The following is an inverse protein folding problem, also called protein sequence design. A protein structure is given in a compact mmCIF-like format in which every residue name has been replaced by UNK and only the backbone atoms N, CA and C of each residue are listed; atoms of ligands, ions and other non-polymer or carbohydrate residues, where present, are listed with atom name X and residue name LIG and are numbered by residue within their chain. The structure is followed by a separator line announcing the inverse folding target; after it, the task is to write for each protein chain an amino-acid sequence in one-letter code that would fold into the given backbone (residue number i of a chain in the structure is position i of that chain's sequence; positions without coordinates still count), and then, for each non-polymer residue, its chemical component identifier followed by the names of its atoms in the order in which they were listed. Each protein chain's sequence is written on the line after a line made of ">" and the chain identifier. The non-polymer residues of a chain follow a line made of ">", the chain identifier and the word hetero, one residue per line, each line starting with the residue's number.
data_IF_701040993781
#
_entry.id   IF_701040993781
#
_cell.length_a   1.000
_cell.length_b   1.000
_cell.length_c   1.000
_cell.angle_alpha   90.00
_cell.angle_beta   90.00
_cell.angle_gamma   90.00
#
_symmetry.space_group_name_H-M   'P 1'
#
loop_
_entity.id
_entity.type
_entity.pdbx_description
1 polymer ?
#
# COMPACT_ATOMS: atom_id res chain seq x y z
N UNK A 1 -8.53 -15.83 4.73
CA UNK A 1 -8.58 -15.19 3.60
C UNK A 1 -9.45 -15.53 2.37
N UNK A 2 -10.27 -14.28 1.79
CA UNK A 2 -10.95 -15.23 1.26
C UNK A 2 -10.23 -15.05 -0.21
N UNK A 3 -9.95 -15.72 -1.12
CA UNK A 3 -9.46 -15.71 -2.08
C UNK A 3 -10.17 -15.53 -3.43
N UNK A 4 -10.81 -14.58 -3.41
CA UNK A 4 -10.92 -13.93 -5.04
C UNK A 4 -9.76 -13.36 -5.55
N UNK A 5 -9.26 -14.05 -6.29
CA UNK A 5 -8.01 -13.90 -7.02
C UNK A 5 -6.65 -12.74 -7.16
N UNK A 6 -7.07 -11.42 -6.72
CA UNK A 6 -5.91 -10.58 -6.33
C UNK A 6 -6.54 -9.99 -4.98
N UNK A 7 -7.16 -9.93 -4.24
CA UNK A 7 -7.06 -9.99 -2.73
C UNK A 7 -6.54 -10.81 -1.47
N UNK A 8 -6.22 -9.75 -0.40
CA UNK A 8 -6.59 -10.44 0.81
C UNK A 8 -6.92 -9.73 1.91
N UNK A 9 -7.61 -10.04 2.78
CA UNK A 9 -8.18 -9.18 3.50
C UNK A 9 -8.63 -9.90 5.08
N UNK A 10 -8.57 -9.24 6.13
CA UNK A 10 -8.90 -9.43 7.67
C UNK A 10 -9.96 -9.67 7.51
N UNK A 11 -10.69 -11.11 7.90
CA UNK A 11 -12.11 -11.13 7.98
C UNK A 11 -12.56 -10.84 9.27
N UNK A 12 -12.03 -10.55 10.07
CA UNK A 12 -12.32 -10.00 11.71
C UNK A 12 -12.31 -8.39 11.75
N UNK A 13 -11.87 -7.94 10.51
CA UNK A 13 -12.16 -6.32 9.83
C UNK A 13 -13.49 -6.22 11.15
N UNK A 14 -13.26 -4.85 11.70
CA UNK A 14 -14.57 -4.15 12.29
C UNK A 14 -14.76 -2.73 11.14
N UNK A 15 -16.01 -2.58 10.68
CA UNK A 15 -15.92 -1.58 9.35
C UNK A 15 -16.28 -0.48 10.54
N UNK A 16 -15.91 0.27 11.48
CA UNK A 16 -15.54 0.81 12.25
C UNK A 16 -14.63 1.91 12.12
N UNK A 17 -13.51 1.35 11.71
CA UNK A 17 -12.36 1.28 11.58
C UNK A 17 -11.83 1.99 9.99
N UNK A 18 -11.32 2.71 10.08
CA UNK A 18 -10.64 3.33 8.43
C UNK A 18 -9.83 1.64 7.99
N UNK A 19 -9.91 1.37 7.06
CA UNK A 19 -9.43 0.23 6.37
C UNK A 19 -7.89 0.42 5.67
N UNK A 20 -7.09 -0.10 6.17
CA UNK A 20 -5.80 0.51 5.20
C UNK A 20 -5.51 -0.87 4.52
N UNK A 21 -5.22 -0.03 3.36
CA UNK A 21 -5.19 -1.01 1.88
C UNK A 21 -3.65 -0.76 1.38
N UNK A 22 -3.27 -1.39 0.63
CA UNK A 22 -1.49 -1.93 0.11
C UNK A 22 -1.87 -2.63 -0.51
N UNK A 23 -1.09 -2.55 -1.32
CA UNK A 23 -0.89 -3.44 -2.54
C UNK A 23 0.56 -3.55 -3.69
N UNK A 24 0.64 -3.85 -4.39
CA UNK A 24 1.71 -3.91 -5.94
C UNK A 24 1.79 -5.22 -6.70
N UNK A 25 2.73 -5.31 -7.23
CA UNK A 25 2.79 -6.23 -8.03
C UNK A 25 3.38 -7.87 -7.15
N UNK A 26 3.08 -8.93 -7.66
CA UNK A 26 3.97 -10.11 -7.08
C UNK A 26 5.01 -10.42 -7.37
N UNK A 27 5.73 -11.59 -6.18
CA UNK A 27 6.88 -11.59 -6.44
C UNK A 27 8.10 -11.24 -5.42
N UNK A 28 7.60 -9.89 -4.26
CA UNK A 28 8.65 -9.80 -3.49
C UNK A 28 8.02 -9.94 -1.56
N UNK A 29 7.38 -11.36 -2.02
CA UNK A 29 6.46 -12.03 -0.16
C UNK A 29 7.35 -11.08 0.70
N UNK A 30 6.88 -11.65 1.58
CA UNK A 30 5.62 -11.18 1.96
C UNK A 30 4.75 -10.13 1.75
N UNK A 31 5.54 -8.77 1.42
CA UNK A 31 4.49 -7.67 0.86
C UNK A 31 3.60 -8.22 -0.49
N UNK A 32 2.39 -7.70 0.05
CA UNK A 32 1.79 -6.85 1.32
C UNK A 32 1.25 -7.79 2.17
N UNK A 33 0.46 -9.04 1.39
CA UNK A 33 -0.41 -9.94 2.11
C UNK A 33 -0.24 -10.29 3.52
N UNK A 34 1.44 -10.43 3.53
CA UNK A 34 1.74 -10.93 4.69
C UNK A 34 1.61 -10.06 6.05
N UNK A 35 1.19 -8.91 6.00
CA UNK A 35 1.00 -7.98 6.76
C UNK A 35 -0.40 -7.40 6.84
N UNK A 36 -1.32 -8.36 6.46
CA UNK A 36 -2.99 -7.96 6.37
C UNK A 36 -2.87 -8.96 8.23
N UNK A 37 -3.70 -8.15 8.93
CA UNK A 37 -3.96 -8.43 10.10
C UNK A 37 -4.21 -7.70 11.59
N UNK A 38 -4.81 -7.64 12.34
CA UNK A 38 -4.91 -6.62 13.42
C UNK A 38 -4.41 -5.75 13.74
N UNK A 39 -4.25 -4.27 13.27
CA UNK A 39 -3.62 -2.84 13.61
C UNK A 39 -2.06 -2.75 13.16
N UNK A 40 -2.44 -3.61 11.27
CA UNK A 40 -1.45 -3.32 10.51
C UNK A 40 -2.59 -3.31 9.46
N UNK A 41 -1.91 -3.70 8.10
CA UNK A 41 -3.14 -3.72 6.69
C UNK A 41 -4.76 -3.98 7.04
N UNK A 42 -5.69 -3.91 6.55
CA UNK A 42 -6.79 -4.73 6.48
C UNK A 42 -7.14 -5.45 5.46
N UNK A 43 -6.42 -5.07 4.19
CA UNK A 43 -6.40 -5.37 3.21
C UNK A 43 -5.31 -5.36 2.10
N UNK A 44 -4.56 -6.45 1.48
CA UNK A 44 -3.51 -6.75 0.48
C UNK A 44 -4.11 -7.11 -0.70
N UNK A 45 -3.86 -6.21 -2.35
CA UNK A 45 -3.92 -6.15 -2.97
C UNK A 45 -2.92 -6.64 -3.92
N UNK A 46 -2.53 -8.02 -5.01
CA UNK A 46 -1.85 -8.43 -5.23
C UNK A 46 -1.79 -8.56 -6.85
N UNK A 47 -0.96 -7.93 -7.75
CA UNK A 47 -1.21 -7.61 -8.77
C UNK A 47 -0.41 -9.31 -9.91
N UNK A 48 0.01 -9.12 -10.93
CA UNK A 48 0.59 -10.03 -11.55
C UNK A 48 2.51 -10.13 -11.33
N UNK A 49 3.06 -10.85 -11.41
CA UNK A 49 5.23 -10.84 -11.04
C UNK A 49 5.22 -9.79 -11.61
N UNK A 50 6.11 -8.61 -10.86
CA UNK A 50 5.97 -7.02 -10.88
C UNK A 50 5.54 -6.17 -11.82
N UNK A 51 4.12 -6.67 -11.85
CA UNK A 51 2.88 -5.43 -12.22
C UNK A 51 1.95 -5.40 -11.35
N UNK A 52 1.82 -3.66 -11.05
CA UNK A 52 0.70 -3.51 -9.79
C UNK A 52 -0.67 -3.97 -10.30
N UNK A 53 -1.79 -4.13 -9.06
CA UNK A 53 -3.23 -4.60 -10.03
C UNK A 53 -3.69 -3.15 -10.82
N UNK A 54 -4.78 -3.62 -11.43
CA UNK A 54 -5.46 -2.40 -12.13
C UNK A 54 -6.44 -1.27 -11.03
N UNK A 55 -6.77 -0.59 -11.39
CA UNK A 55 -7.13 0.54 -10.53
C UNK A 55 -8.75 0.22 -10.37
N UNK A 56 -9.40 -0.86 -11.28
CA UNK A 56 -10.44 -1.40 -11.17
C UNK A 56 -10.49 -2.69 -10.16
N UNK A 57 -9.33 -3.48 -10.22
CA UNK A 57 -9.24 -4.47 -9.36
C UNK A 57 -9.33 -4.06 -7.79
N UNK A 58 -8.38 -2.57 -7.85
CA UNK A 58 -8.34 -1.80 -6.19
C UNK A 58 -9.76 -1.47 -5.93
N UNK A 59 -10.23 -0.81 -6.76
CA UNK A 59 -11.74 -0.49 -6.22
C UNK A 59 -12.68 -1.17 -6.02
N UNK A 60 -12.36 -2.78 -6.81
CA UNK A 60 -13.47 -3.98 -6.31
C UNK A 60 -13.44 -4.65 -5.38
N UNK A 61 -11.96 -4.45 -5.08
CA UNK A 61 -11.43 -4.86 -3.62
C UNK A 61 -11.82 -3.93 -2.40
N UNK A 62 -11.70 -2.83 -2.58
CA UNK A 62 -12.15 -1.87 -1.59
C UNK A 62 -13.23 -1.88 -1.15
N UNK A 63 -14.43 -2.00 -2.15
CA UNK A 63 -16.12 -2.02 -2.02
C UNK A 63 -16.00 -3.40 -1.03
N UNK A 64 -14.89 -4.43 -2.00
CA UNK A 64 -15.42 -5.53 -0.63
C UNK A 64 -15.03 -5.51 1.01
N UNK A 65 -14.35 -5.10 1.02
CA UNK A 65 -13.56 -4.88 2.73
C UNK A 65 -14.56 -4.10 3.09
N UNK A 66 -15.26 -3.14 2.98
CA UNK A 66 -15.29 -1.91 4.00
C UNK A 66 -16.85 -1.36 3.36
N UNK A 67 -18.27 -1.40 3.76
CA UNK A 67 -19.51 -0.47 3.38
C UNK A 67 -19.34 1.01 3.65
N UNK A 68 -18.20 1.61 4.48
CA UNK A 68 -18.64 2.60 5.30
C UNK A 68 -17.75 3.86 3.93
N UNK A 69 -17.86 3.32 3.06
CA UNK A 69 -17.09 4.20 2.26
C UNK A 69 -15.70 5.30 2.13
N UNK A 70 -15.25 4.58 2.96
CA UNK A 70 -13.85 5.41 3.73
C UNK A 70 -12.54 4.36 3.52
N UNK A 71 -11.53 4.74 3.19
CA UNK A 71 -10.56 4.29 2.91
C UNK A 71 -8.81 4.80 2.92
N UNK A 72 -7.80 4.25 2.63
CA UNK A 72 -6.53 5.08 3.12
C UNK A 72 -5.83 4.42 2.73
N UNK A 73 -5.38 4.67 1.56
CA UNK A 73 -4.08 3.83 0.94
C UNK A 73 -2.72 4.31 0.97
N UNK A 74 -1.67 2.60 1.22
CA UNK A 74 -0.26 2.75 1.46
C UNK A 74 0.21 2.46 0.18
N UNK A 75 0.88 3.21 -0.30
CA UNK A 75 1.45 2.61 -1.79
C UNK A 75 2.76 3.24 -1.57
N UNK A 76 4.00 2.05 -2.65
CA UNK A 76 4.90 2.21 -2.73
C UNK A 76 5.36 3.36 -3.69
N UNK A 77 6.38 3.87 -3.75
CA UNK A 77 6.90 5.09 -5.24
C UNK A 77 7.04 4.08 -6.15
N UNK A 78 6.35 3.68 -6.83
CA UNK A 78 6.55 3.25 -8.17
C UNK A 78 5.51 3.86 -9.19
N UNK A 79 6.01 4.57 -9.74
CA UNK A 79 5.23 5.19 -11.30
C UNK A 79 3.78 4.44 -11.45
N UNK A 80 4.13 3.19 -11.47
CA UNK A 80 3.27 2.11 -12.04
C UNK A 80 1.67 1.89 -10.66
N UNK A 81 2.47 1.34 -9.63
CA UNK A 81 1.91 1.88 -8.28
C UNK A 81 0.84 2.87 -7.97
N UNK A 82 1.62 3.58 -7.88
CA UNK A 82 1.27 5.55 -7.83
C UNK A 82 0.06 5.45 -8.91
N UNK A 83 0.02 5.56 -10.21
CA UNK A 83 -0.85 5.63 -11.48
C UNK A 83 -1.96 4.91 -11.18
N UNK A 84 -2.01 3.34 -10.48
CA UNK A 84 -2.62 2.92 -10.37
C UNK A 84 -3.79 2.86 -9.18
N UNK A 85 -2.69 3.29 -8.08
CA UNK A 85 -3.92 3.74 -6.68
C UNK A 85 -4.54 4.96 -6.70
N UNK A 86 -3.61 6.03 -7.70
CA UNK A 86 -4.05 6.88 -7.50
C UNK A 86 -5.29 7.55 -8.41
N UNK A 87 -5.84 6.34 -10.03
CA UNK A 87 -6.52 6.66 -10.45
C UNK A 87 -8.02 5.82 -9.29
N UNK A 88 -7.39 4.71 -8.62
CA UNK A 88 -8.40 4.43 -7.97
C UNK A 88 -8.92 5.11 -6.85
N UNK A 89 -8.18 5.33 -6.38
CA UNK A 89 -8.51 7.15 -5.25
C UNK A 89 -9.59 8.14 -6.16
N UNK A 90 -9.32 8.47 -7.28
CA UNK A 90 -10.01 9.53 -8.13
C UNK A 90 -11.47 9.31 -8.31
N UNK A 91 -11.55 7.58 -8.44
CA UNK A 91 -12.59 6.99 -9.19
C UNK A 91 -14.30 7.13 -7.97
N UNK A 92 -13.45 6.46 -6.82
CA UNK A 92 -13.72 6.33 -5.44
C UNK A 92 -14.36 7.43 -4.55
N UNK A 93 -13.51 8.64 -5.05
CA UNK A 93 -13.80 9.75 -4.58
C UNK A 93 -15.16 10.54 -5.80
N UNK A 94 -15.54 10.17 -6.90
CA UNK A 94 -16.60 10.54 -7.62
C UNK A 94 -17.96 10.11 -7.03
N UNK A 95 -17.50 8.54 -6.27
CA UNK A 95 -18.46 7.80 -5.60
C UNK A 95 -19.19 8.24 -4.29
N UNK A 96 -18.41 9.77 -4.01
CA UNK A 96 -18.72 10.55 -2.70
C UNK A 96 -17.89 9.37 -1.42
N UNK A 97 -16.96 8.51 -1.69
CA UNK A 97 -15.71 8.17 -0.94
C UNK A 97 -14.66 8.61 -0.43
N UNK A 98 -14.62 8.96 1.11
CA UNK A 98 -13.74 9.59 1.41
C UNK A 98 -12.33 8.39 1.40
N UNK A 99 -11.34 9.17 0.91
CA UNK A 99 -9.89 8.55 0.37
C UNK A 99 -8.91 9.38 1.19
N UNK A 100 -7.77 8.30 1.84
CA UNK A 100 -6.27 9.05 2.15
C UNK A 100 -5.32 8.52 1.10
N UNK A 101 -4.21 8.85 0.83
CA UNK A 101 -3.30 7.87 0.74
C UNK A 101 -2.23 8.81 0.99
N UNK A 102 -1.17 7.78 0.99
CA UNK A 102 0.60 8.45 1.15
C UNK A 102 1.40 7.47 0.36
N UNK A 103 2.44 7.82 0.11
CA UNK A 103 3.35 7.33 -0.69
C UNK A 103 4.52 7.13 -0.02
N UNK A 104 4.58 6.08 0.03
CA UNK A 104 6.12 5.65 0.68
C UNK A 104 7.47 5.36 -0.24
N UNK A 105 8.71 6.02 0.45
CA UNK A 105 9.82 6.17 -0.57
C UNK A 105 10.94 6.72 0.41
N UNK A 106 11.26 5.06 1.19
CA UNK A 106 12.45 5.27 2.22
C UNK A 106 13.04 4.53 1.81
N UNK A 107 13.73 4.43 0.25
CA UNK A 107 15.14 3.99 -0.16
C UNK A 107 16.00 5.23 -0.48
N UNK A 108 16.81 5.27 0.63
CA UNK A 108 18.04 6.10 0.39
C UNK A 108 19.19 5.67 -0.15
N UNK A 109 19.19 4.77 -1.32
CA UNK A 109 20.11 3.91 -1.92
C UNK A 109 20.67 4.73 -2.77
N UNK A 110 19.60 5.77 -3.59
CA UNK A 110 19.45 6.95 -4.65
C UNK A 110 19.56 8.50 -3.94
N UNK A 111 20.94 8.93 -3.29
CA UNK A 111 21.12 9.82 -2.59
C UNK A 111 21.24 11.18 -3.13
N UNK A 112 21.43 11.55 -3.73
CA UNK A 112 21.54 12.00 -5.11
C UNK A 112 20.70 13.25 -5.24
N UNK A 113 20.45 14.43 -4.73
CA UNK A 113 19.47 15.50 -4.08
C UNK A 113 18.06 15.60 -5.18
N UNK A 114 18.90 15.94 -6.68
CA UNK A 114 18.19 15.73 -7.75
C UNK A 114 17.27 14.57 -8.23
N UNK A 115 17.20 13.25 -7.40
CA UNK A 115 16.69 11.88 -7.33
C UNK A 115 16.12 11.92 -6.17
N UNK A 116 15.68 12.42 -5.09
CA UNK A 116 15.08 12.33 -3.96
C UNK A 116 13.62 11.91 -4.77
N UNK A 117 13.30 12.22 -5.73
CA UNK A 117 11.54 12.09 -5.91
C UNK A 117 11.48 10.26 -6.51
N UNK A 118 12.74 10.13 -6.99
CA UNK A 118 13.02 8.66 -7.40
C UNK A 118 13.22 7.44 -6.61
N UNK A 119 13.79 7.90 -5.27
CA UNK A 119 13.47 6.99 -3.97
C UNK A 119 12.38 6.10 -3.74
N UNK A 120 12.60 5.03 -3.97
CA UNK A 120 11.13 3.63 -4.21
C UNK A 120 10.95 3.35 -2.54
N UNK A 121 9.79 3.12 -2.44
CA UNK A 121 9.14 2.15 -1.46
C UNK A 121 9.60 0.73 -1.25
N UNK A 122 10.37 0.78 -0.67
CA UNK A 122 10.91 -0.71 -0.08
C UNK A 122 10.74 -1.15 1.46
N UNK A 123 11.27 -1.58 2.51
CA UNK A 123 11.33 -2.62 3.66
C UNK A 123 10.78 -1.77 4.60
N UNK A 124 10.91 -0.39 4.83
CA UNK A 124 10.32 0.68 5.86
C UNK A 124 8.55 0.94 5.62
N UNK A 125 7.94 1.09 4.00
CA UNK A 125 6.40 0.41 4.00
C UNK A 125 5.62 -0.59 5.35
N UNK A 126 6.66 -1.61 5.69
CA UNK A 126 6.49 -2.19 7.49
C UNK A 126 5.98 -1.17 8.16
N UNK A 127 6.68 -0.35 8.78
CA UNK A 127 6.56 0.66 9.71
C UNK A 127 5.35 1.71 9.59
N UNK A 128 5.23 2.21 8.09
CA UNK A 128 4.53 2.96 7.79
C UNK A 128 2.69 2.22 7.78
N UNK A 129 2.76 0.66 7.88
CA UNK A 129 2.01 -0.41 8.34
C UNK A 129 1.58 -0.65 9.32
N UNK A 130 2.54 -0.61 10.35
CA UNK A 130 2.17 -0.92 11.62
C UNK A 130 1.86 0.31 12.59
N UNK A 131 2.77 1.54 12.19
CA UNK A 131 1.73 2.78 13.01
C UNK A 131 0.61 3.33 12.96
N UNK A 132 0.13 3.25 10.78
CA UNK A 132 -0.68 3.86 10.31
C UNK A 132 -2.33 2.63 10.83
N UNK A 133 -1.89 1.86 10.83
CA UNK A 133 -2.50 0.16 11.53
C UNK A 133 -2.83 0.55 12.86
N UNK A 134 -2.15 0.48 13.88
CA UNK A 134 -2.34 1.21 15.19
C UNK A 134 -3.48 2.23 15.43
N UNK A 135 -2.94 3.39 14.51
CA UNK A 135 -3.59 4.46 15.02
C UNK A 135 -5.26 4.01 14.34
N UNK A 136 -5.57 3.49 13.29
CA UNK A 136 -6.33 3.26 12.64
C UNK A 136 -7.54 2.29 13.74
N UNK A 137 -6.47 1.65 14.35
CA UNK A 137 -7.28 0.16 15.70
C UNK A 137 -7.53 1.35 16.31
N UNK A 138 -7.25 2.84 16.53
CA UNK A 138 -7.20 3.45 17.45
C UNK A 138 -8.46 4.32 17.57
N UNK A 139 -9.31 4.24 15.96
CA UNK A 139 -10.06 5.18 15.92
C UNK A 139 -9.81 6.32 15.52
N UNK A 140 -8.42 6.33 14.76
CA UNK A 140 -7.97 7.71 13.92
C UNK A 140 -8.99 7.80 12.64
N UNK A 141 -8.84 9.09 12.53
CA UNK A 141 -9.65 9.38 11.11
C UNK A 141 -8.72 10.25 9.97
N UNK A 142 -9.09 9.75 8.55
CA UNK A 142 -8.69 9.81 7.76
C UNK A 142 -7.30 11.05 7.73
N UNK A 143 -8.03 12.28 7.87
CA UNK A 143 -7.40 13.52 8.09
C UNK A 143 -6.17 12.86 9.22
N UNK A 144 -6.23 12.43 10.17
CA UNK A 144 -4.92 12.00 11.33
C UNK A 144 -4.20 11.10 10.91
N UNK A 145 -4.53 10.06 10.07
CA UNK A 145 -4.08 9.42 9.18
C UNK A 145 -2.74 10.16 8.26
N UNK A 146 -3.52 10.74 7.43
CA UNK A 146 -2.72 11.74 6.80
C UNK A 146 -1.60 12.53 7.35
N UNK A 147 -2.06 13.08 8.79
CA UNK A 147 -0.78 13.74 9.40
C UNK A 147 0.20 13.09 9.87
N UNK A 148 -0.36 11.78 10.18
CA UNK A 148 0.59 10.55 10.81
C UNK A 148 2.12 10.30 9.79
N UNK A 149 1.21 10.15 8.63
CA UNK A 149 1.49 9.38 7.23
C UNK A 149 2.92 10.72 7.18
N UNK A 150 2.53 12.06 6.74
CA UNK A 150 3.28 13.19 6.61
C UNK A 150 4.38 13.52 7.66
N UNK A 151 4.51 13.13 8.57
CA UNK A 151 5.11 13.01 9.82
C UNK A 151 6.45 12.07 9.92
N UNK A 152 5.60 11.06 9.34
CA UNK A 152 5.89 9.62 9.50
C UNK A 152 7.20 9.66 8.54
N UNK A 153 7.07 9.37 6.74
CA UNK A 153 7.45 8.90 5.65
C UNK A 153 8.44 9.73 5.58
N UNK A 154 8.75 11.16 5.73
CA UNK A 154 10.25 11.59 5.18
C UNK A 154 11.17 11.03 6.19
N UNK A 155 10.54 10.48 7.49
CA UNK A 155 12.07 10.00 9.02
C UNK A 155 12.15 8.76 8.57
N UNK A 156 11.66 7.80 7.62
CA UNK A 156 11.99 6.27 7.23
C UNK A 156 13.11 6.56 5.80
N UNK A 157 14.16 5.54 6.50
CA UNK A 157 14.89 5.31 5.90
C UNK A 157 15.24 3.96 5.69
N UNK A 158 15.73 3.24 4.35
CA UNK A 158 16.23 2.08 4.10
C UNK A 158 17.27 2.38 3.31
N UNK A 159 17.97 1.13 3.44
CA UNK A 159 19.11 0.46 2.34
C UNK A 159 19.05 -0.85 2.00
N UNK A 160 19.26 -1.06 0.64
CA UNK A 160 18.86 -2.55 0.35
C UNK A 160 20.48 -3.17 -0.21
N UNK A 161 20.79 -4.29 -0.33
CA UNK A 161 21.83 -4.31 -1.04
C UNK A 161 21.57 -5.82 -1.87
N UNK A 162 21.81 -5.97 -3.02
CA UNK A 162 20.97 -7.04 -2.97
C UNK A 162 22.62 -7.80 -4.33
N UNK A 163 23.18 -9.08 -3.84
CA UNK A 163 24.39 -9.65 -4.84
C UNK A 163 23.95 -9.91 -6.57
N UNK A 164 22.46 -9.94 -7.07
CA UNK A 164 22.18 -10.28 -8.16
C UNK A 164 20.71 -9.31 -8.69
N UNK A 165 20.37 -9.38 -9.94
CA UNK A 165 19.13 -8.16 -9.96
C UNK A 165 18.48 -9.47 -9.57
N UNK A 166 16.80 -9.17 -9.75
CA UNK A 166 15.72 -10.36 -9.47
C UNK A 166 15.35 -11.04 -11.06
N UNK A 167 14.78 -11.78 -11.33
CA UNK A 167 14.81 -12.45 -12.75
C UNK A 167 13.12 -12.96 -12.67
N UNK A 168 12.49 -12.41 -13.62
CA UNK A 168 11.09 -12.83 -14.07
C UNK A 168 11.13 -14.42 -14.68
N UNK A 169 10.45 -15.10 -13.73
CA UNK A 169 10.58 -16.68 -14.00
C UNK A 169 10.28 -17.03 -15.46
N UNK A 170 11.07 -17.82 -16.31
CA UNK A 170 10.40 -17.73 -17.94
C UNK A 170 11.19 -16.73 -18.85
N UNK A 171 11.94 -16.06 -18.33
CA UNK A 171 12.69 -14.99 -19.04
C UNK A 171 14.30 -15.21 -18.94
N UNK A 172 14.42 -15.57 -20.67
CA UNK A 172 16.09 -15.87 -20.46
C UNK A 172 16.53 -14.59 -20.13
N UNK A 173 17.78 -14.66 -19.67
CA UNK A 173 19.28 -13.28 -19.71
C UNK A 173 19.28 -12.46 -21.02
#
# INVERSE_FOLDING_TARGET
>A
CSSDLFGCYDSNFQDDQIPLIAGGGSGHDPAHWGYVGPGMLTAAIMGTVFQPPTSQEIVKVTKQVTRQRRVFFIVKNFPADVSAFTAAQQQLQKEHWQTGLCIVADDISVDHESLKQRRRGVAGTILVHKILGAAAAQGASIAELTHIAAALVPNIHTIGVAASGARIPGQST
#
